data_IF_163592060400
#
_entry.id   IF_163592060400
#
_cell.length_a   1.000
_cell.length_b   1.000
_cell.length_c   1.000
_cell.angle_alpha   90.00
_cell.angle_beta   90.00
_cell.angle_gamma   90.00
#
_symmetry.space_group_name_H-M   'P 1'
#
loop_
_entity.id
_entity.type
_entity.pdbx_description
1 polymer ?
#
# COMPACT_ATOMS: atom_id res chain seq x y z
N UNK A 1 33.35 -17.48 2.44
CA UNK A 1 32.25 -17.52 2.63
C UNK A 1 32.24 -15.64 3.11
N UNK A 2 32.87 -14.68 3.22
CA UNK A 2 32.20 -13.45 2.98
C UNK A 2 31.73 -13.34 1.23
N UNK A 3 32.41 -13.61 0.30
CA UNK A 3 32.10 -13.60 -1.07
C UNK A 3 30.48 -13.31 -1.60
N UNK A 4 30.10 -14.09 -0.82
CA UNK A 4 28.43 -14.85 -1.24
C UNK A 4 27.68 -13.88 -0.07
N UNK A 5 27.47 -13.13 0.72
CA UNK A 5 26.96 -12.27 1.51
C UNK A 5 26.83 -10.97 0.71
N UNK A 6 28.39 -10.77 0.11
CA UNK A 6 28.20 -9.43 -0.52
C UNK A 6 28.01 -9.39 -1.99
N UNK A 7 27.58 -10.11 -2.56
CA UNK A 7 27.36 -10.42 -3.79
C UNK A 7 26.01 -10.15 -4.08
N UNK A 8 26.34 -9.05 -5.14
CA UNK A 8 24.72 -8.00 -5.66
C UNK A 8 24.16 -8.89 -7.00
N UNK A 9 24.47 -10.27 -7.10
CA UNK A 9 23.76 -10.84 -7.98
C UNK A 9 22.64 -11.22 -7.90
N UNK A 10 21.88 -10.58 -7.92
CA UNK A 10 20.10 -10.77 -7.80
C UNK A 10 19.39 -10.94 -9.04
N UNK A 11 18.77 -12.28 -9.47
CA UNK A 11 17.94 -12.57 -10.40
C UNK A 11 16.14 -11.42 -10.24
N UNK A 12 15.88 -11.24 -11.39
CA UNK A 12 14.40 -10.81 -11.30
C UNK A 12 13.27 -11.55 -10.36
N UNK A 13 13.21 -12.56 -10.42
CA UNK A 13 12.41 -13.45 -9.60
C UNK A 13 12.58 -13.09 -8.31
N UNK A 14 14.00 -12.93 -7.55
CA UNK A 14 14.18 -12.24 -5.99
C UNK A 14 13.54 -11.51 -5.86
N UNK A 15 13.65 -10.79 -7.00
CA UNK A 15 13.14 -8.97 -6.76
C UNK A 15 11.64 -9.20 -6.33
N UNK A 16 11.12 -10.26 -7.51
CA UNK A 16 9.73 -10.25 -7.54
C UNK A 16 8.95 -10.92 -5.74
N UNK A 17 9.73 -11.81 -5.48
CA UNK A 17 9.72 -12.70 -4.14
C UNK A 17 9.87 -11.47 -3.12
N UNK A 18 10.35 -10.66 -3.20
CA UNK A 18 10.79 -9.40 -2.42
C UNK A 18 9.41 -8.76 -2.29
N UNK A 19 9.28 -8.13 -3.54
CA UNK A 19 7.97 -7.11 -3.95
C UNK A 19 6.77 -7.80 -3.10
N UNK A 20 6.55 -9.59 -3.63
CA UNK A 20 5.30 -9.99 -2.98
C UNK A 20 5.02 -10.00 -1.52
N UNK A 21 6.75 -10.00 -0.22
CA UNK A 21 6.24 -10.05 0.75
C UNK A 21 6.33 -8.68 1.03
N UNK A 22 7.20 -7.64 0.51
CA UNK A 22 6.56 -6.33 0.95
C UNK A 22 5.32 -6.26 1.29
N UNK A 23 4.72 -6.22 0.03
CA UNK A 23 3.31 -6.48 -0.02
C UNK A 23 2.42 -6.64 0.80
N UNK A 24 2.66 -8.26 1.08
CA UNK A 24 1.56 -8.95 1.83
C UNK A 24 1.81 -8.28 2.98
N UNK A 25 3.22 -8.40 3.78
CA UNK A 25 3.52 -7.79 4.62
C UNK A 25 2.42 -6.68 5.14
N UNK A 26 3.01 -5.09 4.47
CA UNK A 26 3.07 -3.87 4.45
C UNK A 26 1.16 -3.80 4.95
N UNK A 27 0.60 -4.30 3.56
CA UNK A 27 -0.72 -4.53 3.59
C UNK A 27 -1.42 -5.11 4.86
N UNK A 28 -0.75 -6.19 5.10
CA UNK A 28 -1.81 -7.05 6.24
C UNK A 28 -1.35 -5.93 7.41
N UNK A 29 -0.17 -5.39 7.83
CA UNK A 29 -0.28 -4.92 8.79
C UNK A 29 -0.82 -3.38 8.69
N UNK A 30 -1.30 -2.66 7.72
CA UNK A 30 -2.15 -1.83 7.69
C UNK A 30 -3.49 -1.82 7.63
N UNK A 31 -4.03 -3.30 7.25
CA UNK A 31 -5.16 -3.92 8.07
C UNK A 31 -5.78 -3.90 9.38
N UNK A 32 -4.71 -3.49 10.26
CA UNK A 32 -4.37 -3.63 11.84
C UNK A 32 -5.51 -2.31 11.64
N UNK A 33 -4.68 -1.26 10.95
CA UNK A 33 -5.45 0.47 11.34
C UNK A 33 -6.67 0.05 10.87
N UNK A 34 -6.89 -0.46 9.83
CA UNK A 34 -8.18 -0.14 8.77
C UNK A 34 -9.22 -0.61 9.42
N UNK A 35 -9.20 -2.10 10.45
CA UNK A 35 -10.63 -2.46 10.10
C UNK A 35 -10.75 -2.06 11.53
N UNK A 36 -10.46 -1.28 12.44
CA UNK A 36 -11.19 -0.45 13.23
C UNK A 36 -11.42 0.76 13.23
N UNK A 37 -11.42 1.39 11.93
CA UNK A 37 -11.58 2.48 11.34
C UNK A 37 -13.21 2.01 10.74
N UNK A 38 -12.92 0.80 9.89
CA UNK A 38 -14.46 0.02 9.26
C UNK A 38 -15.27 0.12 10.15
N UNK A 39 -15.31 -0.80 11.50
CA UNK A 39 -15.91 -0.92 12.16
C UNK A 39 -16.69 0.00 13.31
N UNK A 40 -15.57 1.25 13.38
CA UNK A 40 -16.28 2.70 13.46
C UNK A 40 -17.36 2.77 12.63
N UNK A 41 -16.81 3.36 11.53
CA UNK A 41 -17.92 3.47 10.46
C UNK A 41 -18.64 2.98 10.18
N UNK A 42 -18.77 1.87 10.50
CA UNK A 42 -19.67 0.48 10.17
C UNK A 42 -21.01 1.08 11.81
N UNK A 43 -20.76 1.16 12.80
CA UNK A 43 -20.91 1.46 14.00
C UNK A 43 -22.26 2.34 14.06
N UNK A 44 -22.20 3.45 12.80
CA UNK A 44 -23.14 4.46 13.15
C UNK A 44 -23.18 5.52 13.62
N UNK A 45 -22.56 5.40 15.33
CA UNK A 45 -22.46 5.98 16.55
C UNK A 45 -21.31 7.29 16.52
N UNK A 46 -21.19 7.71 17.43
CA UNK A 46 -20.54 9.07 17.39
C UNK A 46 -18.73 8.75 16.99
N UNK A 47 -18.68 9.78 15.82
CA UNK A 47 -17.43 9.48 15.24
C UNK A 47 -15.91 9.77 15.91
N UNK A 48 -15.39 9.15 16.51
CA UNK A 48 -14.08 9.25 17.48
C UNK A 48 -12.57 8.59 16.43
N UNK A 49 -12.89 10.09 15.26
CA UNK A 49 -11.71 10.21 14.48
C UNK A 49 -11.41 11.62 14.00
N UNK A 50 -10.30 12.11 13.80
CA UNK A 50 -9.79 13.74 13.95
C UNK A 50 -10.67 14.39 12.67
N UNK A 51 -11.28 14.88 12.44
CA UNK A 51 -11.57 16.30 11.39
C UNK A 51 -10.32 16.26 10.66
N UNK A 52 -9.72 15.91 9.85
CA UNK A 52 -8.52 16.57 8.88
C UNK A 52 -8.83 17.74 8.51
N UNK A 53 -8.09 18.60 8.05
CA UNK A 53 -7.95 20.09 7.33
C UNK A 53 -9.56 20.52 7.40
N UNK A 54 -10.19 20.62 8.53
CA UNK A 54 -11.29 21.32 8.54
C UNK A 54 -12.64 20.64 7.84
N UNK A 55 -12.29 19.34 7.42
CA UNK A 55 -13.29 18.44 6.85
C UNK A 55 -14.34 17.70 7.78
N UNK A 56 -15.28 17.34 7.99
CA UNK A 56 -16.14 17.01 8.63
C UNK A 56 -15.37 15.54 8.77
N UNK A 57 -15.49 14.96 10.52
CA UNK A 57 -15.06 13.68 11.02
C UNK A 57 -15.56 12.09 10.16
N UNK A 58 -16.79 12.21 10.13
CA UNK A 58 -17.04 11.07 9.07
C UNK A 58 -16.33 10.94 8.10
N UNK A 59 -16.24 11.89 7.33
CA UNK A 59 -15.66 12.43 5.92
C UNK A 59 -14.53 11.76 5.85
N UNK A 60 -13.45 12.43 6.82
CA UNK A 60 -12.30 12.05 7.00
C UNK A 60 -12.16 10.21 7.35
N UNK A 61 -12.92 9.88 8.64
CA UNK A 61 -12.79 8.29 8.80
C UNK A 61 -12.85 7.61 7.04
N UNK A 62 -14.07 7.84 6.51
CA UNK A 62 -14.36 7.39 5.52
C UNK A 62 -13.66 7.24 4.41
N UNK A 63 -12.51 8.55 4.04
CA UNK A 63 -11.37 8.39 3.48
C UNK A 63 -10.43 7.76 3.99
N UNK A 64 -10.01 7.75 5.63
CA UNK A 64 -9.40 6.60 5.78
C UNK A 64 -9.55 5.09 5.97
N UNK A 65 -11.00 4.81 5.47
CA UNK A 65 -11.19 3.30 5.62
C UNK A 65 -10.93 2.91 4.26
N UNK A 66 -11.13 3.92 3.26
CA UNK A 66 -10.87 3.54 1.78
C UNK A 66 -9.27 3.40 1.58
N UNK A 67 -8.19 3.91 2.11
CA UNK A 67 -7.26 3.99 1.65
C UNK A 67 -6.44 2.86 2.58
N UNK A 68 -6.83 2.99 3.99
CA UNK A 68 -6.08 1.76 5.00
C UNK A 68 -6.94 0.48 4.79
N UNK A 69 -8.25 0.17 4.45
CA UNK A 69 -9.04 -1.17 4.43
C UNK A 69 -8.66 -1.45 3.01
N UNK A 70 -9.57 -0.63 1.85
CA UNK A 70 -9.45 -1.25 0.56
C UNK A 70 -8.33 -1.30 -0.26
N UNK A 71 -7.78 -0.22 -0.18
CA UNK A 71 -6.39 -0.30 -0.53
C UNK A 71 -5.30 -1.10 -0.41
N UNK A 72 -5.15 -1.44 0.93
CA UNK A 72 -4.65 -2.27 1.26
C UNK A 72 -4.87 -3.76 0.91
N UNK A 73 -6.26 -3.97 0.91
CA UNK A 73 -6.86 -5.70 0.05
C UNK A 73 -5.86 -5.39 -1.10
N UNK A 74 -6.20 -4.67 -1.98
CA UNK A 74 -5.94 -4.22 -3.62
C UNK A 74 -4.33 -4.22 -3.71
N UNK A 75 -3.40 -3.85 -2.74
CA UNK A 75 -2.27 -4.20 -2.36
C UNK A 75 -1.44 -5.43 -2.24
N UNK A 76 -2.30 -5.75 -1.41
CA UNK A 76 -1.95 -7.64 -1.24
C UNK A 76 -2.12 -8.15 -2.22
N UNK A 77 -3.53 -8.02 -2.92
CA UNK A 77 -3.67 -9.26 -4.12
C UNK A 77 -2.65 -8.45 -5.44
N UNK A 78 -1.76 -7.04 -5.13
CA UNK A 78 -1.03 -6.89 -6.27
C UNK A 78 -1.89 -6.43 -7.55
N UNK A 79 -3.62 -5.56 -7.03
CA UNK A 79 -3.99 -4.89 -8.39
C UNK A 79 -4.15 -3.68 -8.81
N UNK A 80 -4.00 -2.94 -9.46
CA UNK A 80 -3.68 -1.61 -9.60
C UNK A 80 -2.93 -0.95 -8.26
N UNK A 81 -1.72 -1.65 -8.09
CA UNK A 81 -0.93 -1.64 -7.09
C UNK A 81 -0.38 0.41 -7.06
N UNK A 82 0.21 0.72 -8.21
CA UNK A 82 0.69 1.69 -8.32
C UNK A 82 -0.30 2.92 -7.91
N UNK A 83 -1.92 2.46 -8.42
CA UNK A 83 -2.82 3.36 -7.73
C UNK A 83 -3.11 2.86 -6.20
N UNK A 84 -3.33 2.12 -5.90
CA UNK A 84 -3.07 1.70 -4.23
C UNK A 84 -2.51 1.99 -3.79
N UNK A 85 -1.41 2.66 -3.57
CA UNK A 85 -0.09 3.11 -3.00
C UNK A 85 -0.20 4.93 -2.93
N UNK A 86 -1.29 5.20 -4.32
CA UNK A 86 -1.50 6.78 -3.61
C UNK A 86 -2.13 7.16 -2.38
N UNK A 87 -3.45 6.55 -2.53
CA UNK A 87 -4.34 6.64 -0.76
C UNK A 87 -3.38 6.57 0.23
N UNK A 88 -2.38 5.38 0.51
CA UNK A 88 -1.86 4.91 0.84
C UNK A 88 -0.50 5.93 1.68
N UNK A 89 -0.10 6.96 0.71
CA UNK A 89 0.85 7.33 0.89
C UNK A 89 -0.03 8.70 1.42
N UNK A 90 -0.75 9.08 0.87
CA UNK A 90 -1.57 10.37 1.25
C UNK A 90 -1.87 10.29 2.98
N UNK A 91 -2.22 9.44 3.15
CA UNK A 91 -2.97 8.60 4.59
C UNK A 91 -1.45 9.02 5.51
N UNK A 92 -0.81 8.60 4.89
CA UNK A 92 0.66 8.02 6.04
C UNK A 92 1.01 9.90 5.95
N UNK A 93 1.11 10.49 4.50
CA UNK A 93 1.29 11.99 4.91
C UNK A 93 0.81 12.91 6.13
N UNK A 94 -0.91 12.86 5.89
CA UNK A 94 -1.34 13.15 7.28
C UNK A 94 -1.31 12.79 8.19
N UNK A 95 -1.19 11.40 8.59
CA UNK A 95 -0.84 11.12 10.09
C UNK A 95 -0.02 11.55 10.52
N UNK A 96 1.55 11.61 9.69
CA UNK A 96 2.72 12.29 10.44
C UNK A 96 2.58 13.69 10.30
N UNK A 97 1.97 14.18 9.71
CA UNK A 97 2.41 15.80 9.35
C UNK A 97 0.91 16.55 9.92
N UNK A 98 -0.11 15.82 9.79
CA UNK A 98 -1.11 16.54 10.43
C UNK A 98 -1.77 16.17 12.17
N UNK A 99 -1.56 14.93 12.14
CA UNK A 99 -2.46 14.29 13.11
C UNK A 99 -1.09 13.77 14.11
N UNK A 100 0.40 13.66 13.94
CA UNK A 100 1.25 13.34 14.97
C UNK A 100 2.11 14.68 14.61
N UNK A 101 1.77 15.75 14.09
CA UNK A 101 2.98 16.88 13.76
C UNK A 101 3.35 17.91 15.18
N UNK A 102 3.18 17.63 16.23
CA UNK A 102 3.43 18.06 17.53
C UNK A 102 3.80 17.14 18.35
N UNK A 103 3.43 15.47 17.95
CA UNK A 103 3.77 14.76 18.66
C UNK A 103 5.69 13.91 19.13
N UNK A 104 6.29 13.04 19.44
CA UNK A 104 7.47 13.17 19.77
C UNK A 104 7.91 11.54 18.57
N UNK A 105 8.87 12.25 17.89
CA UNK A 105 9.32 11.59 16.48
C UNK A 105 8.92 10.09 17.18
N UNK A 106 8.53 9.30 18.33
CA UNK A 106 8.32 8.16 18.62
C UNK A 106 6.55 7.57 17.66
N UNK A 107 5.92 8.69 17.32
CA UNK A 107 4.75 8.47 17.50
C UNK A 107 4.46 8.62 15.83
N UNK A 108 5.54 9.42 15.50
CA UNK A 108 5.72 9.77 13.79
C UNK A 108 6.73 8.38 13.12
N UNK A 109 7.34 7.79 13.59
CA UNK A 109 8.46 6.94 12.98
C UNK A 109 7.62 5.57 11.95
N UNK A 110 7.00 5.65 12.93
CA UNK A 110 5.77 4.02 12.04
C UNK A 110 5.22 4.70 10.75
N UNK A 111 4.23 5.83 10.65
CA UNK A 111 3.93 6.44 9.66
C UNK A 111 5.07 6.38 8.32
N UNK A 112 5.99 7.09 8.69
CA UNK A 112 7.26 7.30 7.59
C UNK A 112 7.66 6.02 7.76
N UNK A 113 7.96 4.56 8.46
CA UNK A 113 7.82 3.11 7.95
C UNK A 113 7.61 2.91 6.51
N UNK A 114 5.58 3.19 7.08
CA UNK A 114 4.59 2.89 5.86
C UNK A 114 4.95 3.59 4.68
N UNK A 115 4.98 4.98 5.07
CA UNK A 115 5.53 5.96 3.61
C UNK A 115 6.28 5.86 2.71
N UNK A 116 7.59 4.88 3.45
CA UNK A 116 9.05 4.81 2.80
C UNK A 116 8.43 3.17 2.23
N UNK A 117 7.84 2.72 2.48
CA UNK A 117 7.45 1.30 1.43
C UNK A 117 6.45 1.20 0.81
N UNK A 118 5.28 2.61 1.32
CA UNK A 118 4.56 2.61 0.09
C UNK A 118 5.42 3.46 -1.34
N UNK A 119 5.90 4.38 -1.01
CA UNK A 119 7.13 4.96 -2.09
C UNK A 119 7.76 4.38 -2.85
N UNK A 120 8.58 2.77 -2.32
CA UNK A 120 9.23 2.07 -2.96
C UNK A 120 8.19 1.18 -3.69
N UNK A 121 7.01 0.38 -2.86
CA UNK A 121 5.89 -0.36 -3.85
C UNK A 121 5.81 0.99 -5.13
N UNK A 122 5.28 1.89 -5.11
CA UNK A 122 4.88 2.89 -6.36
C UNK A 122 6.40 2.95 -7.62
N UNK A 123 7.29 3.02 -6.65
CA UNK A 123 8.32 3.23 -8.16
C UNK A 123 8.81 1.89 -8.61
N UNK A 124 8.96 0.62 -7.52
CA UNK A 124 8.94 -0.47 -8.48
C UNK A 124 8.01 -0.87 -8.83
N UNK A 125 6.67 -1.00 -8.03
CA UNK A 125 5.04 -1.77 -8.85
C UNK A 125 4.58 -2.97 -8.12
N UNK A 126 4.36 -3.67 -9.00
CA UNK A 126 3.86 -5.54 -8.40
C UNK A 126 4.55 -6.37 -8.14
N UNK A 127 5.74 -6.55 -9.33
CA UNK A 127 6.22 -7.16 -9.75
C UNK A 127 5.46 -9.04 -10.16
N UNK A 128 6.00 -9.99 -10.58
CA UNK A 128 5.27 -11.07 -11.39
C UNK A 128 4.54 -11.91 -10.61
N UNK A 129 4.59 -12.10 -9.47
CA UNK A 129 3.46 -12.24 -8.12
C UNK A 129 2.32 -11.16 -8.02
N UNK A 130 1.59 -11.07 -9.38
CA UNK A 130 0.59 -10.49 -8.94
C UNK A 130 -0.94 -10.21 -9.31
N UNK A 131 -1.65 -9.72 -9.52
CA UNK A 131 -2.85 -10.28 -10.34
C UNK A 131 -2.89 -9.05 -11.62
N UNK A 132 -2.02 -7.82 -11.44
CA UNK A 132 -1.48 -7.01 -12.42
C UNK A 132 -1.03 -7.97 -13.63
N UNK A 133 0.23 -8.86 -12.86
CA UNK A 133 1.52 -9.62 -13.81
C UNK A 133 0.10 -10.27 -14.25
N UNK A 134 -0.84 -11.39 -13.92
CA UNK A 134 -1.46 -12.34 -14.24
C UNK A 134 -2.90 -11.79 -15.51
N UNK A 135 -2.80 -10.80 -15.20
CA UNK A 135 -4.08 -9.93 -16.42
C UNK A 135 -3.45 -9.62 -17.57
N UNK A 136 -2.13 -8.84 -17.75
CA UNK A 136 -1.12 -8.47 -18.67
C UNK A 136 -1.12 -9.83 -19.60
N UNK A 137 -0.61 -10.93 -18.74
CA UNK A 137 -0.41 -12.20 -19.27
C UNK A 137 -0.92 -12.74 -20.32
N UNK A 138 -2.23 -12.46 -19.87
CA UNK A 138 -3.55 -13.01 -20.24
C UNK A 138 -3.91 -12.58 -21.97
N UNK A 139 -3.90 -11.21 -21.61
CA UNK A 139 -3.72 -9.98 -22.73
C UNK A 139 -3.00 -10.77 -23.87
N UNK A 140 -1.43 -10.68 -23.60
CA UNK A 140 -0.94 -11.11 -24.41
C UNK A 140 -1.12 -12.29 -25.47
N UNK A 141 -0.96 -13.35 -24.61
CA UNK A 141 -1.31 -14.85 -24.61
C UNK A 141 -2.51 -14.53 -25.78
N UNK A 142 -3.83 -14.00 -25.73
CA UNK A 142 -4.59 -13.86 -26.50
C UNK A 142 -4.67 -12.83 -27.97
N UNK A 143 -3.27 -12.02 -28.13
CA UNK A 143 -3.24 -10.90 -29.46
C UNK A 143 -2.66 -12.32 -30.27
N UNK A 144 -3.25 -12.43 -31.57
CA UNK A 144 -2.98 -12.87 -32.53
C UNK A 144 -1.72 -12.95 -33.42
N UNK A 145 -0.94 -13.44 -33.41
CA UNK A 145 0.67 -13.34 -34.28
C UNK A 145 0.56 -12.15 -35.28
N UNK A 146 -0.58 -11.87 -35.84
CA UNK A 146 -0.59 -11.60 -37.07
C UNK A 146 -0.95 -10.22 -37.66
N UNK A 147 -0.33 -9.31 -36.67
CA UNK A 147 -0.94 -8.04 -36.68
C UNK A 147 0.79 -7.08 -36.77
N UNK A 148 1.16 -7.90 -36.97
CA UNK A 148 2.33 -6.86 -37.55
C UNK A 148 2.87 -7.85 -39.02
N UNK A 149 2.27 -7.47 -39.93
CA UNK A 149 2.61 -7.50 -41.23
C UNK A 149 2.36 -6.11 -42.17
#
# INVERSE_FOLDING_TARGET
MLHTFFNRNYTNTQVDVVLLMLRIGVGSMMLVHGLPKLEMLMAGGEVQFPGVMGMNPTLSLTLAVFAEFFCSILLILGLATRFATIPLIITMLIAVFVIHANDPFANQELGLHYLLTYLALLILGAGKFSVDAFLIRNVEKQQPKNSLK
#
